data_IF_957739856589
#
_entry.id   IF_957739856589
#
_cell.length_a   1.000
_cell.length_b   1.000
_cell.length_c   1.000
_cell.angle_alpha   90.00
_cell.angle_beta   90.00
_cell.angle_gamma   90.00
#
_symmetry.space_group_name_H-M   'P 1'
#
loop_
_entity.id
_entity.type
_entity.pdbx_description
1 polymer ?
#
# COMPACT_ATOMS: atom_id res chain seq x y z
N UNK A 1 28.33 -32.28 7.97
CA UNK A 1 28.97 -31.92 8.98
C UNK A 1 27.79 -30.96 9.71
N UNK A 2 27.27 -31.68 10.81
CA UNK A 2 25.96 -31.00 10.92
C UNK A 2 25.97 -29.91 11.65
N UNK A 3 25.47 -28.22 11.83
CA UNK A 3 25.72 -27.39 13.22
C UNK A 3 24.50 -27.66 13.75
N UNK A 4 24.73 -28.99 14.84
CA UNK A 4 23.45 -28.67 15.88
C UNK A 4 23.46 -27.48 16.38
N UNK A 5 22.96 -26.23 16.73
CA UNK A 5 22.52 -25.57 17.81
C UNK A 5 21.27 -25.79 18.61
N UNK A 6 21.62 -26.31 19.97
CA UNK A 6 21.24 -26.98 20.67
C UNK A 6 20.44 -25.83 21.47
N UNK A 7 19.37 -25.85 21.29
CA UNK A 7 17.72 -25.45 22.34
C UNK A 7 18.01 -25.78 23.38
N UNK A 8 18.16 -24.85 24.50
CA UNK A 8 18.45 -24.88 25.96
C UNK A 8 17.24 -25.64 26.74
N UNK A 9 17.98 -26.90 27.28
CA UNK A 9 16.78 -28.05 28.06
C UNK A 9 16.29 -27.38 28.85
N UNK A 10 15.07 -27.54 29.06
CA UNK A 10 14.39 -26.95 30.60
C UNK A 10 13.11 -26.31 30.52
N UNK A 11 12.60 -25.43 28.97
CA UNK A 11 11.51 -25.01 28.39
C UNK A 11 10.33 -25.91 28.14
N UNK A 12 9.18 -26.69 29.31
CA UNK A 12 8.39 -27.26 28.97
C UNK A 12 7.43 -26.73 27.49
N UNK A 13 7.18 -27.22 26.87
CA UNK A 13 6.30 -26.49 25.48
C UNK A 13 5.25 -25.41 25.46
N UNK A 14 4.81 -25.84 26.59
CA UNK A 14 3.45 -24.75 27.19
C UNK A 14 4.19 -23.52 27.54
N UNK A 15 4.84 -23.73 28.31
CA UNK A 15 5.89 -22.10 28.85
C UNK A 15 6.14 -21.80 27.37
N UNK A 16 7.00 -22.33 26.34
CA UNK A 16 7.85 -21.77 25.15
C UNK A 16 6.15 -20.89 24.20
N UNK A 17 5.02 -22.00 24.40
CA UNK A 17 3.80 -21.21 23.73
C UNK A 17 2.80 -20.15 24.61
N UNK A 18 3.46 -19.60 25.89
CA UNK A 18 2.80 -18.95 26.42
C UNK A 18 3.84 -17.82 26.63
N UNK A 19 4.85 -17.68 26.39
CA UNK A 19 5.46 -16.57 25.93
C UNK A 19 5.67 -16.33 24.60
N UNK A 20 5.84 -17.12 23.40
CA UNK A 20 4.97 -16.67 22.54
C UNK A 20 3.89 -16.08 22.56
N UNK A 21 2.50 -16.30 22.67
CA UNK A 21 1.17 -15.80 22.97
C UNK A 21 1.42 -14.35 23.55
N UNK A 22 2.55 -14.10 24.72
CA UNK A 22 2.68 -13.43 25.50
C UNK A 22 3.60 -11.98 24.58
N UNK A 23 4.49 -12.34 23.22
CA UNK A 23 5.51 -11.70 22.72
C UNK A 23 4.68 -11.10 21.53
N UNK A 24 4.03 -12.11 21.24
CA UNK A 24 3.25 -11.85 19.72
C UNK A 24 1.65 -11.52 19.59
N UNK A 25 1.23 -11.44 21.00
CA UNK A 25 -0.30 -10.94 21.41
C UNK A 25 -1.16 -12.35 20.98
N UNK A 26 -1.98 -12.32 21.77
CA UNK A 26 -3.37 -13.64 21.96
C UNK A 26 -3.89 -13.14 20.71
N UNK A 27 -4.20 -14.13 20.19
CA UNK A 27 -5.58 -13.36 19.04
C UNK A 27 -6.50 -14.36 20.06
N UNK A 28 -7.22 -13.48 20.67
CA UNK A 28 -8.25 -14.28 21.70
C UNK A 28 -9.45 -14.71 20.59
N UNK A 29 -9.24 -16.48 20.80
CA UNK A 29 -10.59 -17.24 20.25
C UNK A 29 -11.09 -17.46 21.67
N UNK A 30 -12.27 -16.10 22.04
CA UNK A 30 -13.25 -16.72 23.00
C UNK A 30 -14.01 -15.59 23.00
N UNK A 31 -15.09 -15.14 22.38
CA UNK A 31 -16.36 -15.66 23.11
C UNK A 31 -17.48 -14.78 22.37
N UNK A 32 -18.31 -16.42 22.01
CA UNK A 32 -19.90 -16.34 21.47
C UNK A 32 -20.78 -15.03 22.21
N UNK A 33 -21.29 -14.02 21.89
CA UNK A 33 -22.50 -13.11 21.97
C UNK A 33 -22.21 -11.88 21.45
N UNK A 34 -23.19 -11.20 20.42
CA UNK A 34 -23.74 -9.91 20.13
C UNK A 34 -22.35 -9.10 19.43
N UNK A 35 -20.94 -9.53 19.64
CA UNK A 35 -20.31 -8.25 19.07
C UNK A 35 -20.00 -8.12 17.57
N UNK A 36 -20.00 -7.07 16.75
CA UNK A 36 -19.77 -6.61 15.33
C UNK A 36 -18.00 -7.10 15.85
N UNK A 37 -18.00 -7.37 14.08
CA UNK A 37 -16.40 -7.20 14.20
C UNK A 37 -15.96 -6.35 14.22
N UNK A 38 -15.21 -6.23 15.50
CA UNK A 38 -13.94 -5.40 16.37
C UNK A 38 -12.71 -5.95 15.34
N UNK A 39 -12.48 -4.33 14.83
CA UNK A 39 -11.36 -4.53 14.21
C UNK A 39 -10.51 -4.28 15.56
N UNK A 40 -9.19 -5.01 16.25
CA UNK A 40 -8.87 -4.70 17.47
C UNK A 40 -7.40 -3.53 16.95
N UNK A 41 -7.39 -2.85 18.43
CA UNK A 41 -6.94 -1.45 18.30
C UNK A 41 -5.29 -1.85 18.04
N UNK A 42 -4.52 -3.10 18.00
CA UNK A 42 -3.23 -3.48 17.66
C UNK A 42 -3.28 -3.78 16.17
N UNK A 43 -4.80 -4.24 15.62
CA UNK A 43 -4.47 -4.38 14.42
C UNK A 43 -4.36 -2.93 13.46
N UNK A 44 -5.33 -1.91 13.58
CA UNK A 44 -5.04 -0.29 13.49
C UNK A 44 -3.91 0.02 14.07
N UNK A 45 -3.00 -0.42 14.79
CA UNK A 45 -2.05 0.36 14.86
C UNK A 45 -0.63 -0.30 13.66
N UNK A 46 -1.04 -1.68 13.64
CA UNK A 46 -0.58 -1.85 12.47
C UNK A 46 -0.32 -1.21 11.27
N UNK A 47 -1.95 -1.28 10.91
CA UNK A 47 -2.19 -0.65 9.54
C UNK A 47 -1.34 0.76 9.30
N UNK A 48 -1.92 1.46 10.63
CA UNK A 48 -0.95 3.08 10.80
C UNK A 48 0.76 2.99 10.71
N UNK A 49 1.33 2.10 11.70
CA UNK A 49 2.67 1.77 11.54
C UNK A 49 3.32 1.19 9.96
N UNK A 50 2.49 0.31 8.99
CA UNK A 50 2.92 0.36 7.98
C UNK A 50 2.91 1.55 7.26
N UNK A 51 1.72 2.51 7.15
CA UNK A 51 1.37 3.42 6.61
C UNK A 51 3.11 4.85 6.69
N UNK A 52 3.21 4.48 8.20
CA UNK A 52 3.82 5.52 8.55
C UNK A 52 5.16 4.86 7.66
N UNK A 53 6.07 3.65 7.59
CA UNK A 53 7.01 3.10 6.81
C UNK A 53 6.81 3.70 5.67
N UNK A 54 5.39 3.68 4.98
CA UNK A 54 5.37 3.84 3.21
C UNK A 54 5.72 5.29 3.19
N UNK A 55 5.05 6.11 4.04
CA UNK A 55 4.93 7.67 4.36
C UNK A 55 6.81 8.26 4.28
N UNK A 56 7.57 7.85 5.33
CA UNK A 56 8.92 8.14 5.12
C UNK A 56 9.76 7.81 3.97
N UNK A 57 9.35 6.09 3.36
CA UNK A 57 9.86 6.02 2.37
C UNK A 57 10.06 7.08 1.50
N UNK A 58 8.70 7.39 0.85
CA UNK A 58 7.87 8.28 -0.19
C UNK A 58 8.47 9.58 -0.15
N UNK A 59 8.79 10.50 1.20
CA UNK A 59 9.16 11.36 1.43
C UNK A 59 10.46 11.57 1.00
N UNK A 60 11.16 10.66 1.95
CA UNK A 60 13.14 10.06 1.31
C UNK A 60 12.91 10.67 0.27
N UNK A 61 12.41 9.66 -1.25
CA UNK A 61 12.49 9.85 -2.37
C UNK A 61 12.37 10.85 -2.68
N UNK A 62 10.95 11.46 -2.38
CA UNK A 62 11.12 13.34 -2.97
C UNK A 62 12.11 14.39 -2.43
N UNK A 63 12.67 13.89 -1.46
CA UNK A 63 13.68 14.63 -0.50
C UNK A 63 15.14 14.54 -1.71
N UNK A 64 15.56 13.41 -2.19
CA UNK A 64 16.09 12.82 -2.83
C UNK A 64 16.09 13.55 -4.71
N UNK A 65 14.94 13.85 -4.68
CA UNK A 65 14.50 14.18 -6.15
C UNK A 65 14.82 16.15 -5.81
N UNK A 66 15.19 16.50 -4.49
CA UNK A 66 15.49 17.93 -4.81
C UNK A 66 13.82 18.62 -4.89
N UNK A 67 12.77 17.84 -3.99
CA UNK A 67 11.40 18.56 -4.24
C UNK A 67 11.71 19.78 -2.94
N UNK A 68 11.61 20.54 -2.98
CA UNK A 68 11.22 21.36 -1.98
C UNK A 68 10.51 21.06 -0.64
N UNK A 69 11.06 20.77 0.63
CA UNK A 69 10.01 20.94 1.76
C UNK A 69 8.73 20.88 1.82
N UNK A 70 8.09 21.87 1.11
CA UNK A 70 6.42 22.37 1.40
C UNK A 70 5.78 21.95 0.37
N UNK A 71 6.61 21.58 -0.36
CA UNK A 71 5.86 20.25 -1.86
C UNK A 71 5.31 19.26 -1.12
N UNK A 72 6.65 18.15 -0.61
CA UNK A 72 6.51 17.36 0.16
C UNK A 72 5.58 16.99 1.27
N UNK A 73 5.65 17.97 2.02
CA UNK A 73 4.38 18.72 2.89
C UNK A 73 3.15 18.09 2.36
N UNK A 74 2.70 19.60 1.44
CA UNK A 74 1.32 19.71 0.95
C UNK A 74 0.68 18.46 0.21
N UNK A 75 2.19 17.67 -0.38
CA UNK A 75 1.77 16.47 -1.40
C UNK A 75 1.51 15.03 0.06
N UNK A 76 1.92 14.93 1.14
CA UNK A 76 1.57 14.61 1.78
C UNK A 76 0.36 14.24 2.83
N UNK A 77 -0.05 15.59 2.97
CA UNK A 77 -1.36 16.18 3.61
C UNK A 77 -2.73 16.14 2.30
N UNK A 78 -2.55 15.97 1.22
CA UNK A 78 -3.15 16.14 -0.19
C UNK A 78 -3.68 14.39 -0.92
N UNK A 79 -2.31 13.87 -1.00
CA UNK A 79 -2.09 12.48 -1.57
C UNK A 79 -2.17 11.15 -1.09
N UNK A 80 -2.86 10.83 -0.75
CA UNK A 80 -2.82 9.27 0.12
C UNK A 80 -2.76 8.37 -0.33
N UNK A 81 -1.43 8.50 -1.55
CA UNK A 81 -1.51 7.60 -2.45
C UNK A 81 0.27 7.77 -3.12
N UNK A 82 0.85 6.68 -2.32
CA UNK A 82 2.49 6.72 -2.67
C UNK A 82 3.10 6.22 -4.20
N UNK A 83 2.25 5.54 -4.52
CA UNK A 83 2.45 5.10 -6.07
C UNK A 83 2.20 6.55 -6.69
N UNK A 84 0.85 6.89 -6.56
CA UNK A 84 0.51 8.22 -7.38
C UNK A 84 1.77 9.62 -7.09
N UNK A 85 1.89 10.22 -6.03
CA UNK A 85 2.96 10.78 -5.73
C UNK A 85 4.19 10.20 -6.15
N UNK A 86 4.64 9.20 -6.55
CA UNK A 86 5.86 9.06 -7.22
C UNK A 86 5.40 9.26 -8.42
N UNK A 87 4.70 8.66 -9.03
CA UNK A 87 4.19 8.90 -10.47
C UNK A 87 4.53 10.20 -11.21
N UNK A 88 3.57 10.65 -10.06
CA UNK A 88 3.52 12.74 -10.44
C UNK A 88 4.89 13.03 -10.36
N UNK A 89 5.50 12.84 -9.83
CA UNK A 89 6.95 13.58 -9.24
C UNK A 89 8.20 12.66 -10.38
N UNK A 90 7.76 12.04 -10.81
CA UNK A 90 8.42 10.76 -11.60
C UNK A 90 8.56 12.20 -13.46
N UNK A 91 7.43 12.32 -13.31
CA UNK A 91 6.83 12.77 -14.77
C UNK A 91 7.45 14.21 -14.77
N UNK A 92 7.10 15.19 -13.30
CA UNK A 92 7.60 16.35 -13.39
C UNK A 92 9.00 16.58 -13.42
N UNK A 93 9.84 15.45 -12.79
CA UNK A 93 11.70 15.68 -12.21
C UNK A 93 11.93 14.95 -13.87
N UNK A 94 11.34 15.08 -14.93
CA UNK A 94 11.87 14.11 -15.95
C UNK A 94 11.85 14.77 -17.13
N UNK A 95 11.16 16.52 -16.58
CA UNK A 95 10.97 17.37 -17.65
C UNK A 95 9.44 17.72 -18.32
N UNK A 96 8.63 16.74 -17.98
CA UNK A 96 7.16 16.86 -18.68
C UNK A 96 6.39 17.91 -18.26
N UNK A 97 5.46 17.82 -18.80
CA UNK A 97 4.15 18.98 -18.20
C UNK A 97 3.35 18.30 -16.67
N UNK A 98 3.18 19.32 -15.97
CA UNK A 98 2.37 19.17 -14.48
C UNK A 98 1.17 18.27 -14.45
N UNK A 99 0.42 18.77 -16.17
CA UNK A 99 -1.31 18.42 -16.39
C UNK A 99 -0.38 16.61 -16.94
N UNK A 100 0.81 16.12 -17.74
CA UNK A 100 1.03 14.54 -17.53
C UNK A 100 1.48 14.17 -16.20
N UNK A 101 2.10 14.12 -15.28
CA UNK A 101 2.39 13.96 -13.97
C UNK A 101 0.66 14.06 -13.27
N UNK A 102 -0.21 14.60 -13.41
CA UNK A 102 -1.39 14.49 -12.66
C UNK A 102 -2.08 13.45 -13.16
N UNK A 103 -2.42 13.34 -14.60
CA UNK A 103 -3.14 11.97 -15.41
C UNK A 103 -1.93 10.65 -15.03
N UNK A 104 -0.94 10.70 -14.78
CA UNK A 104 -0.28 9.69 -14.47
C UNK A 104 -0.30 9.36 -13.22
N UNK A 105 -0.37 10.40 -11.87
CA UNK A 105 -1.22 10.14 -10.74
C UNK A 105 -2.26 9.68 -10.56
N UNK A 106 -3.31 10.31 -11.31
CA UNK A 106 -4.82 9.80 -11.15
C UNK A 106 -4.90 8.27 -12.05
N UNK A 107 -4.29 8.04 -13.27
CA UNK A 107 -4.17 6.98 -14.09
C UNK A 107 -4.14 5.83 -12.96
N UNK A 108 -2.76 5.66 -12.54
CA UNK A 108 -2.33 4.97 -11.12
C UNK A 108 -3.33 4.62 -9.95
N UNK A 109 -3.79 6.08 -9.36
CA UNK A 109 -4.60 5.74 -8.42
C UNK A 109 -6.14 5.51 -8.55
N UNK A 110 -6.49 5.35 -9.83
CA UNK A 110 -7.58 4.59 -10.16
C UNK A 110 -8.27 4.11 -9.56
N UNK A 111 -7.32 2.77 -9.02
CA UNK A 111 -7.92 1.80 -8.14
C UNK A 111 -8.89 2.45 -7.05
N UNK A 112 -8.37 3.16 -6.46
CA UNK A 112 -8.88 3.55 -5.22
C UNK A 112 -10.71 4.22 -5.55
N UNK A 113 -10.53 4.41 -6.41
CA UNK A 113 -12.32 5.03 -7.11
C UNK A 113 -13.17 3.54 -7.39
N UNK A 114 -12.90 2.44 -7.32
CA UNK A 114 -13.38 1.01 -7.02
C UNK A 114 -13.72 0.75 -5.60
N UNK A 115 -12.84 0.91 -5.04
CA UNK A 115 -13.06 0.94 -3.55
C UNK A 115 -14.01 2.44 -2.84
N UNK A 116 -14.28 2.98 -3.31
CA UNK A 116 -14.99 4.23 -3.19
C UNK A 116 -16.41 3.67 -3.63
N UNK A 117 -17.09 3.45 -4.40
CA UNK A 117 -18.05 2.39 -5.00
C UNK A 117 -18.24 1.56 -3.80
N UNK A 118 -17.61 0.48 -3.66
CA UNK A 118 -17.89 -0.66 -2.58
C UNK A 118 -18.15 0.34 -1.02
N UNK A 119 -17.51 1.24 -0.88
CA UNK A 119 -17.60 1.58 0.29
C UNK A 119 -19.17 2.60 0.69
N UNK A 120 -19.33 3.40 -0.97
CA UNK A 120 -20.15 4.23 -1.11
C UNK A 120 -21.66 3.41 -0.71
N UNK A 121 -21.65 2.24 -0.91
CA UNK A 121 -23.06 1.42 -0.27
C UNK A 121 -23.19 1.14 0.83
N UNK A 122 -22.15 1.44 1.35
CA UNK A 122 -22.33 0.98 3.09
C UNK A 122 -22.57 2.23 3.59
N UNK A 123 -21.81 3.61 3.14
CA UNK A 123 -21.87 5.08 3.71
C UNK A 123 -23.03 5.97 3.46
N UNK A 124 -23.88 5.23 2.23
CA UNK A 124 -25.13 6.26 1.96
C UNK A 124 -26.01 6.73 3.04
N UNK A 125 -26.36 5.52 3.02
CA UNK A 125 -27.52 5.44 4.42
C UNK A 125 -27.20 6.19 6.03
N UNK A 126 -25.84 6.32 6.37
CA UNK A 126 -25.43 6.81 7.55
C UNK A 126 -24.52 7.85 7.68
N UNK A 127 -24.34 7.90 6.52
CA UNK A 127 -23.19 8.98 6.19
C UNK A 127 -23.53 10.82 5.46
N UNK A 128 -23.38 11.99 6.20
CA UNK A 128 -23.59 12.68 5.07
C UNK A 128 -22.76 13.19 3.64
N UNK A 129 -23.14 13.33 3.10
CA UNK A 129 -22.75 13.70 1.18
C UNK A 129 -21.18 14.44 1.70
N UNK A 130 -21.00 15.77 2.78
CA UNK A 130 -20.05 16.11 2.88
C UNK A 130 -19.00 14.60 3.21
N UNK A 131 -19.25 14.15 4.27
CA UNK A 131 -18.43 13.23 5.26
C UNK A 131 -18.22 11.89 3.65
N UNK A 132 -19.27 11.47 2.97
CA UNK A 132 -18.75 11.14 2.03
C UNK A 132 -17.44 11.25 1.21
N UNK A 133 -17.59 12.22 0.58
CA UNK A 133 -16.75 13.44 0.45
C UNK A 133 -15.81 12.78 0.56
N UNK A 134 -15.19 13.15 1.69
CA UNK A 134 -14.02 13.58 2.50
C UNK A 134 -13.64 11.71 3.19
N UNK A 135 -14.72 11.05 3.15
CA UNK A 135 -14.54 9.48 2.97
C UNK A 135 -13.30 9.06 1.62
N UNK A 136 -13.91 9.32 0.33
CA UNK A 136 -13.56 9.34 -0.69
C UNK A 136 -12.09 9.94 -0.63
N UNK A 137 -11.63 10.91 -0.47
CA UNK A 137 -10.25 11.25 -0.57
C UNK A 137 -9.25 10.68 0.31
N UNK A 138 -9.56 10.15 1.21
CA UNK A 138 -8.55 9.42 2.35
C UNK A 138 -8.33 7.84 2.12
N UNK A 139 -9.86 7.44 1.00
CA UNK A 139 -9.95 5.70 1.13
C UNK A 139 -9.06 5.37 0.34
N UNK A 140 -8.47 4.46 1.08
CA UNK A 140 -7.18 3.33 1.22
C UNK A 140 -7.81 1.75 0.96
N UNK A 141 -7.31 0.57 0.57
CA UNK A 141 -7.27 -0.53 0.66
C UNK A 141 -7.63 -1.29 2.10
N UNK A 142 -6.80 -0.73 2.61
CA UNK A 142 -6.84 -1.14 4.08
C UNK A 142 -8.52 -0.89 5.29
N UNK A 143 -8.48 0.71 5.07
CA UNK A 143 -9.71 1.33 5.52
C UNK A 143 -10.87 0.93 5.16
N UNK A 144 -11.19 0.53 3.77
CA UNK A 144 -12.63 0.20 3.02
C UNK A 144 -12.22 -1.61 3.80
N UNK A 145 -11.14 -1.97 3.15
CA UNK A 145 -11.47 -3.80 3.35
C UNK A 145 -11.73 -3.88 5.02
N UNK A 146 -11.35 -3.13 6.12
CA UNK A 146 -12.00 -3.27 7.36
C UNK A 146 -13.85 -3.07 7.77
N UNK A 147 -13.84 -2.15 6.70
CA UNK A 147 -15.24 -1.08 6.80
C UNK A 147 -16.36 -1.98 6.16
N UNK A 148 -15.57 -2.98 5.06
CA UNK A 148 -17.10 -3.93 4.38
C UNK A 148 -17.14 -5.08 5.03
N UNK A 149 -16.28 -5.44 6.14
CA UNK A 149 -16.53 -6.34 6.90
C UNK A 149 -17.71 -6.24 8.02
N UNK A 150 -17.88 -5.06 8.30
CA UNK A 150 -19.01 -4.32 9.33
C UNK A 150 -19.81 -5.55 9.18
N UNK A 151 -20.90 -6.03 10.03
CA UNK A 151 -21.84 -6.22 9.80
C UNK A 151 -23.45 -5.03 9.22
N UNK A 152 -23.47 -3.91 10.07
CA UNK A 152 -23.99 -2.94 9.73
C UNK A 152 -23.54 -2.03 9.07
N UNK A 153 -24.45 -0.82 8.56
CA UNK A 153 -23.73 0.30 8.10
C UNK A 153 -23.41 1.29 8.86
N UNK A 154 -23.70 1.47 10.27
CA UNK A 154 -23.22 2.37 11.26
C UNK A 154 -22.03 1.88 11.98
N UNK A 155 -21.47 0.62 11.79
CA UNK A 155 -20.06 -0.28 12.46
C UNK A 155 -19.22 0.04 11.20
N UNK A 156 -19.20 0.02 9.69
CA UNK A 156 -18.74 0.15 8.50
C UNK A 156 -18.13 1.61 8.42
N UNK A 157 -19.25 2.30 8.95
CA UNK A 157 -18.44 4.01 8.74
C UNK A 157 -17.44 4.40 10.23
N UNK A 158 -17.84 3.39 11.36
CA UNK A 158 -17.45 3.66 12.67
C UNK A 158 -16.12 3.16 12.33
N UNK A 159 -15.70 1.74 11.67
CA UNK A 159 -14.52 1.01 11.35
C UNK A 159 -13.56 1.80 10.58
N UNK A 160 -14.41 2.61 9.19
CA UNK A 160 -13.71 3.30 7.87
C UNK A 160 -12.81 4.54 9.09
N UNK A 161 -13.43 5.10 9.73
CA UNK A 161 -12.92 6.73 10.12
C UNK A 161 -11.97 6.22 11.04
N UNK A 162 -12.16 5.12 11.92
CA UNK A 162 -10.78 4.71 13.15
C UNK A 162 -9.81 4.12 12.52
N UNK A 163 -9.92 3.53 10.98
CA UNK A 163 -8.63 2.75 10.14
C UNK A 163 -8.12 4.11 9.32
N UNK A 164 -8.96 5.08 8.72
CA UNK A 164 -8.66 5.95 8.27
C UNK A 164 -7.77 6.53 8.94
N UNK A 165 -7.63 7.03 10.25
CA UNK A 165 -7.47 8.06 11.55
C UNK A 165 -5.76 7.47 11.48
N UNK A 166 -6.09 6.27 11.48
CA UNK A 166 -4.48 5.52 11.60
C UNK A 166 -3.37 5.46 10.54
N UNK A 167 -4.11 5.43 9.12
CA UNK A 167 -3.51 5.21 8.01
C UNK A 167 -3.19 6.72 7.64
N UNK A 168 -4.08 7.52 8.17
CA UNK A 168 -3.72 9.09 7.58
C UNK A 168 -2.75 9.73 8.20
N UNK A 169 -2.75 9.56 9.97
CA UNK A 169 -1.87 9.91 10.99
C UNK A 169 -0.28 9.38 10.62
N UNK A 170 -0.63 7.72 10.28
CA UNK A 170 0.69 7.03 10.10
C UNK A 170 1.23 7.82 8.71
N UNK A 171 0.66 8.01 7.90
CA UNK A 171 1.22 8.48 6.46
C UNK A 171 1.77 9.96 6.73
N UNK A 172 0.90 10.87 7.35
CA UNK A 172 1.63 12.12 7.81
C UNK A 172 2.70 11.82 8.31
N UNK A 173 2.95 11.97 9.81
CA UNK A 173 4.15 11.37 10.93
C UNK A 173 5.12 10.99 9.65
N UNK A 174 5.11 9.82 9.11
CA UNK A 174 5.93 9.10 8.32
C UNK A 174 6.82 9.95 7.22
N UNK A 175 5.34 10.86 6.82
CA UNK A 175 6.22 11.58 5.84
C UNK A 175 6.47 12.69 6.03
N UNK A 176 6.96 13.41 7.30
CA UNK A 176 8.23 14.67 8.24
C UNK A 176 9.28 13.68 8.80
N UNK A 177 8.67 12.28 8.89
CA UNK A 177 9.78 11.95 9.37
C UNK A 177 11.40 11.42 8.39
N UNK A 178 10.18 11.38 7.21
CA UNK A 178 11.58 11.24 6.15
C UNK A 178 11.51 12.12 5.46
N UNK A 179 11.11 13.53 5.76
CA UNK A 179 11.32 14.61 5.24
C UNK A 179 12.67 15.06 6.41
N UNK A 180 12.96 14.69 7.37
CA UNK A 180 13.17 15.29 8.38
C UNK A 180 14.40 14.17 8.30
N UNK A 181 14.65 13.20 8.00
CA UNK A 181 15.84 12.54 7.89
C UNK A 181 16.45 12.85 6.27
N UNK A 182 15.58 13.22 5.45
CA UNK A 182 15.99 13.31 3.90
C UNK A 182 17.17 14.97 4.28
N UNK A 183 16.73 15.87 5.16
CA UNK A 183 17.51 16.69 5.60
C UNK A 183 18.57 16.85 6.17
N UNK A 184 18.77 15.60 6.96
CA UNK A 184 19.67 15.43 8.11
C UNK A 184 21.05 14.61 6.99
N UNK A 185 20.67 13.75 6.46
CA UNK A 185 21.62 12.80 5.75
C UNK A 185 22.06 13.76 3.91
N UNK A 186 23.26 14.00 3.95
CA UNK A 186 23.88 14.69 2.86
C UNK A 186 23.59 14.00 1.81
N UNK A 187 23.98 12.51 1.98
CA UNK A 187 23.51 11.76 0.56
C UNK A 187 22.60 10.98 0.62
N UNK A 188 21.46 10.61 0.81
CA UNK A 188 20.40 9.70 1.18
C UNK A 188 20.78 8.17 -0.30
N UNK A 189 21.37 9.19 -1.58
CA UNK A 189 21.59 7.78 -2.14
C UNK A 189 22.81 6.82 -1.78
N UNK A 190 23.60 7.55 -1.23
CA UNK A 190 24.80 6.90 -0.68
C UNK A 190 24.62 5.38 0.57
N UNK A 191 23.38 5.49 1.11
CA UNK A 191 22.72 4.81 1.86
C UNK A 191 21.89 3.60 1.29
N UNK A 192 21.80 4.17 -0.14
CA UNK A 192 21.02 3.00 -0.74
C UNK A 192 19.34 3.01 -0.33
N UNK A 193 18.75 4.26 -0.14
CA UNK A 193 17.60 4.76 0.09
C UNK A 193 16.85 5.05 -0.77
N UNK A 194 17.46 5.07 -2.31
CA UNK A 194 16.62 4.56 -3.46
C UNK A 194 16.44 3.68 -4.25
N UNK A 195 17.01 2.38 -2.91
CA UNK A 195 16.54 1.24 -3.96
C UNK A 195 15.40 0.53 -3.07
N UNK A 196 15.51 1.31 -1.76
CA UNK A 196 14.07 0.67 -0.63
C UNK A 196 13.09 0.46 -1.29
N UNK A 197 12.61 1.76 -2.08
CA UNK A 197 11.12 1.23 -2.40
C UNK A 197 10.98 0.07 -3.45
N UNK A 198 11.79 0.13 -4.48
CA UNK A 198 11.95 -0.72 -5.66
C UNK A 198 12.41 -2.25 -4.81
N UNK A 199 12.69 -2.72 -4.16
CA UNK A 199 12.79 -3.74 -3.18
C UNK A 199 12.13 -4.28 -2.28
N UNK A 200 11.18 -3.36 -1.71
CA UNK A 200 9.69 -3.72 -1.00
C UNK A 200 8.91 -3.92 -2.14
N UNK A 201 8.45 -3.38 -3.09
CA UNK A 201 7.52 -3.44 -4.24
C UNK A 201 8.25 -5.28 -5.02
N UNK A 202 9.52 -5.72 -4.73
CA UNK A 202 9.93 -7.08 -5.23
C UNK A 202 9.56 -7.90 -4.67
N UNK A 203 9.62 -7.35 -3.00
CA UNK A 203 9.87 -8.33 -2.63
C UNK A 203 8.13 -9.00 -1.63
N UNK A 204 7.13 -7.77 -1.81
CA UNK A 204 6.09 -7.84 -1.96
C UNK A 204 5.52 -8.48 -3.33
N UNK A 205 6.07 -8.60 -4.48
CA UNK A 205 5.17 -8.98 -5.76
C UNK A 205 5.94 -10.65 -5.52
N UNK A 206 6.62 -10.62 -4.85
CA UNK A 206 7.27 -12.35 -4.42
C UNK A 206 6.25 -13.46 -3.80
N UNK A 207 5.46 -12.65 -3.08
CA UNK A 207 4.76 -13.24 -1.73
C UNK A 207 3.15 -13.19 -2.81
N UNK A 208 3.27 -12.00 -4.11
CA UNK A 208 1.72 -12.02 -4.86
C UNK A 208 1.96 -13.22 -5.94
N UNK A 209 2.88 -13.34 -6.02
CA UNK A 209 3.10 -14.58 -7.21
C UNK A 209 3.13 -15.80 -6.79
N UNK A 210 2.01 -16.16 -6.65
CA UNK A 210 2.26 -17.82 -6.19
C UNK A 210 1.79 -18.80 -7.64
N UNK A 211 1.20 -18.34 -8.74
CA UNK A 211 1.25 -19.41 -9.86
C UNK A 211 1.77 -19.18 -11.29
N UNK A 212 1.72 -20.04 -11.85
CA UNK A 212 2.95 -20.02 -13.04
C UNK A 212 2.33 -18.23 -13.77
N UNK A 213 0.94 -18.80 -14.13
CA UNK A 213 0.03 -17.61 -15.27
C UNK A 213 0.40 -16.23 -14.48
N UNK A 214 0.62 -15.71 -13.14
CA UNK A 214 0.95 -15.07 -12.35
C UNK A 214 2.44 -14.98 -12.44
N UNK A 215 3.25 -15.66 -12.49
CA UNK A 215 5.06 -15.27 -12.63
C UNK A 215 4.68 -14.62 -14.34
N UNK A 216 4.32 -15.92 -15.25
CA UNK A 216 4.43 -15.58 -16.72
C UNK A 216 3.92 -14.05 -17.00
N UNK A 217 2.34 -13.42 -16.63
CA UNK A 217 1.64 -12.16 -17.07
C UNK A 217 3.24 -11.41 -16.47
N UNK A 218 3.16 -11.55 -14.77
CA UNK A 218 4.30 -10.17 -14.29
C UNK A 218 5.75 -10.55 -15.56
N UNK A 219 6.47 -11.34 -15.57
CA UNK A 219 7.53 -11.49 -16.85
C UNK A 219 7.38 -10.64 -18.46
N UNK A 220 6.06 -11.22 -18.91
CA UNK A 220 5.74 -10.26 -20.08
C UNK A 220 5.77 -8.88 -19.78
N UNK A 221 4.70 -8.44 -18.80
CA UNK A 221 4.54 -7.02 -17.98
C UNK A 221 5.77 -6.62 -17.91
N UNK A 222 7.29 -6.60 -17.31
CA UNK A 222 8.43 -6.50 -17.09
C UNK A 222 9.29 -6.05 -18.39
N UNK A 223 9.13 -7.13 -19.54
CA UNK A 223 9.68 -7.41 -20.89
C UNK A 223 9.11 -6.01 -21.79
N UNK A 224 7.49 -5.97 -21.63
CA UNK A 224 7.01 -5.15 -22.55
C UNK A 224 7.48 -3.73 -21.86
N UNK A 225 7.60 -3.17 -20.46
CA UNK A 225 7.67 -2.16 -19.65
C UNK A 225 9.46 -1.88 -19.91
N UNK A 226 10.26 -2.58 -20.37
CA UNK A 226 11.64 -2.20 -20.31
C UNK A 226 11.70 -2.04 -21.59
N UNK A 227 10.94 -2.62 -22.76
CA UNK A 227 10.92 -2.35 -24.69
C UNK A 227 10.72 -1.25 -24.60
N UNK A 228 9.54 -0.63 -24.23
CA UNK A 228 8.49 0.83 -24.23
C UNK A 228 9.15 1.85 -23.83
N UNK A 229 10.01 1.55 -22.61
CA UNK A 229 10.62 2.61 -21.92
C UNK A 229 11.58 3.56 -22.16
N UNK A 230 12.80 3.58 -23.36
CA UNK A 230 13.08 4.16 -24.11
C UNK A 230 12.45 5.30 -24.87
N UNK A 231 11.29 4.67 -25.78
CA UNK A 231 10.86 5.18 -26.46
C UNK A 231 9.53 5.86 -26.76
N UNK A 232 8.67 5.68 -25.20
CA UNK A 232 7.62 6.39 -24.59
C UNK A 232 8.03 7.43 -23.43
N UNK A 233 6.76 8.33 -23.26
CA UNK A 233 7.01 8.95 -22.23
C UNK A 233 6.65 8.34 -20.76
N UNK A 234 7.45 8.64 -19.80
CA UNK A 234 7.42 8.14 -18.51
C UNK A 234 5.84 8.01 -17.71
N UNK A 235 5.59 6.84 -17.61
CA UNK A 235 4.12 6.21 -17.01
C UNK A 235 3.56 5.29 -18.80
N UNK A 236 3.70 5.85 -19.93
CA UNK A 236 3.24 5.31 -20.48
C UNK A 236 3.32 3.21 -20.64
N UNK A 237 4.73 3.10 -20.86
CA UNK A 237 5.03 1.94 -20.77
C UNK A 237 4.13 0.81 -20.04
N UNK A 238 4.52 1.39 -18.50
CA UNK A 238 3.22 1.04 -17.54
C UNK A 238 1.81 0.72 -17.92
N UNK A 239 1.46 1.59 -18.88
CA UNK A 239 -0.37 1.34 -18.47
C UNK A 239 -0.39 0.33 -19.86
N UNK A 240 0.48 0.39 -21.03
CA UNK A 240 0.70 -1.00 -22.01
C UNK A 240 0.55 -2.33 -21.84
N UNK A 241 1.88 -2.43 -20.69
CA UNK A 241 1.46 -3.58 -19.96
C UNK A 241 0.31 -4.06 -19.50
N UNK A 242 -0.22 -3.13 -18.19
CA UNK A 242 -1.51 -3.48 -17.69
C UNK A 242 -2.52 -3.46 -18.53
N UNK A 243 -2.74 -2.97 -19.75
CA UNK A 243 -3.27 -2.70 -20.72
C UNK A 243 -3.30 -4.45 -21.68
N UNK A 244 -2.18 -4.65 -21.80
CA UNK A 244 -1.97 -6.11 -22.41
C UNK A 244 -2.62 -7.01 -21.50
N UNK A 245 -2.08 -6.88 -20.06
CA UNK A 245 -2.68 -7.90 -18.87
C UNK A 245 -4.28 -7.76 -18.80
N UNK A 246 -4.76 -7.02 -19.31
CA UNK A 246 -6.45 -6.87 -19.16
C UNK A 246 -7.08 -7.55 -19.83
N UNK A 247 -6.53 -7.26 -21.43
CA UNK A 247 -6.74 -8.18 -22.61
C UNK A 247 -6.39 -9.82 -22.27
N UNK A 248 -5.34 -9.95 -21.82
CA UNK A 248 -4.83 -11.41 -21.63
C UNK A 248 -5.59 -12.13 -20.93
N UNK A 249 -6.74 -11.50 -19.75
CA UNK A 249 -8.04 -12.60 -19.05
C UNK A 249 -9.08 -12.39 -19.72
N UNK A 250 -9.21 -12.21 -21.07
CA UNK A 250 -10.62 -12.34 -21.92
C UNK A 250 -10.25 -13.39 -23.23
N UNK A 251 -9.22 -14.03 -23.03
CA UNK A 251 -8.41 -14.96 -23.81
C UNK A 251 -8.61 -16.74 -23.03
N UNK A 252 -9.77 -17.01 -24.09
CA UNK A 252 -9.95 -18.68 -23.72
C UNK A 252 -8.81 -19.44 -23.21
N UNK A 253 -8.85 -20.29 -22.20
CA UNK A 253 -7.59 -21.34 -22.10
C UNK A 253 -7.76 -22.34 -23.16
N UNK A 254 -7.01 -22.37 -23.32
CA UNK A 254 -6.63 -23.92 -24.78
C UNK A 254 -7.35 -24.81 -23.74
N UNK A 255 -8.14 -25.46 -24.24
CA UNK A 255 -9.19 -27.13 -23.58
C UNK A 255 -7.09 -27.53 -24.15
N UNK A 256 -7.22 -28.71 -22.45
CA UNK A 256 -6.37 -29.41 -22.24
C UNK A 256 -6.83 -30.50 -23.17
N UNK A 257 -6.27 -31.02 -24.49
CA UNK A 257 -6.32 -31.86 -24.89
C UNK A 257 -5.65 -33.23 -24.47
N UNK A 258 -7.03 -34.13 -23.54
CA UNK A 258 -7.21 -35.68 -22.79
C UNK A 258 -6.35 -36.37 -23.59
#
# INVERSE_FOLDING_TARGET
>A
MDLVLGAPEGLQPERALHLAKLAFGAVDEQSADGDDVVTTRSELFGLGLSYFVGGVGVSLVLANAEVAPWIVILAAFSMYSATGTIALFTVVGSGGAVAAGVLSAMLVSARFGILCVSLSARLRSVAAPWERALAATVAVDPSVAVAIRARTDAGARSTYWRAALWLVGGWGLGSLAGLAVGNLVADPAAWGFDAVIPASLIAILGNAVRTRDAAVTAAVAVAVTLALAPVLPAGVPVLVAVGAAVVGLFVPEPKATA
#
